data_IF_440636451426
#
_entry.id   IF_440636451426
#
_cell.length_a   1.000
_cell.length_b   1.000
_cell.length_c   1.000
_cell.angle_alpha   90.00
_cell.angle_beta   90.00
_cell.angle_gamma   90.00
#
_symmetry.space_group_name_H-M   'P 1'
#
loop_
_entity.id
_entity.type
_entity.pdbx_description
1 polymer ?
#
# COMPACT_ATOMS: atom_id res chain seq x y z
N UNK A 1 -7.79 19.84 30.04
CA UNK A 1 -7.20 19.90 28.62
C UNK A 1 -7.19 18.71 28.10
N UNK A 2 -7.65 18.30 27.52
CA UNK A 2 -7.92 16.85 26.51
C UNK A 2 -7.22 16.75 24.91
N UNK A 3 -6.41 16.10 25.00
CA UNK A 3 -5.52 15.74 23.94
C UNK A 3 -6.41 14.88 23.14
N UNK A 4 -7.18 15.34 22.38
CA UNK A 4 -7.80 15.34 20.88
C UNK A 4 -6.84 15.20 19.63
N UNK A 5 -6.51 14.21 19.12
CA UNK A 5 -5.90 13.95 17.84
C UNK A 5 -5.14 12.51 17.86
N UNK A 6 -5.86 11.75 18.19
CA UNK A 6 -5.49 10.48 17.43
C UNK A 6 -5.91 10.58 16.03
N UNK A 7 -4.55 10.83 15.10
CA UNK A 7 -5.11 10.32 13.68
C UNK A 7 -5.51 9.02 13.30
N UNK A 8 -6.94 8.68 13.09
CA UNK A 8 -7.70 7.92 12.72
C UNK A 8 -7.09 7.31 11.30
N UNK A 9 -5.96 6.42 11.47
CA UNK A 9 -5.94 5.81 10.78
C UNK A 9 -6.93 5.02 9.62
N UNK A 10 -7.22 5.35 8.57
CA UNK A 10 -8.91 5.27 7.80
C UNK A 10 -8.59 3.22 7.86
N UNK A 11 -9.62 3.11 8.71
CA UNK A 11 -9.47 1.29 8.74
C UNK A 11 -9.85 0.91 7.66
N UNK A 12 -10.04 1.33 6.41
CA UNK A 12 -9.50 0.65 5.10
C UNK A 12 -7.63 0.52 4.60
N UNK A 13 -6.78 1.05 5.05
CA UNK A 13 -5.08 1.20 5.73
C UNK A 13 -5.34 -0.48 5.88
N UNK A 14 -5.79 -0.34 7.57
CA UNK A 14 -5.35 -1.98 7.59
C UNK A 14 -5.59 -3.18 7.12
N UNK A 15 -7.05 -3.30 6.59
CA UNK A 15 -7.84 -3.96 5.45
C UNK A 15 -6.60 -4.32 4.11
N UNK A 16 -6.05 -3.16 3.47
CA UNK A 16 -5.49 -3.35 2.17
C UNK A 16 -4.01 -4.07 2.50
N UNK A 17 -3.44 -3.94 3.53
CA UNK A 17 -2.37 -4.04 4.05
C UNK A 17 -2.39 -5.18 4.57
N UNK A 18 -3.54 -6.12 5.42
CA UNK A 18 -4.03 -7.21 5.85
C UNK A 18 -3.72 -8.30 4.23
N UNK A 19 -4.60 -7.68 3.75
CA UNK A 19 -4.58 -8.26 2.34
C UNK A 19 -3.95 -8.55 1.65
N UNK A 20 -2.59 -7.83 2.04
CA UNK A 20 -0.97 -8.15 1.17
C UNK A 20 0.05 -8.23 2.43
N UNK A 21 -0.10 -8.99 3.64
CA UNK A 21 0.25 -9.61 4.63
C UNK A 21 0.10 -8.65 6.03
N UNK A 22 0.28 -7.21 5.81
CA UNK A 22 0.52 -6.10 7.15
C UNK A 22 -0.39 -5.78 7.35
N UNK A 23 -0.37 -6.28 8.48
CA UNK A 23 -1.20 -6.43 9.70
C UNK A 23 -0.87 -5.10 10.16
N UNK A 24 -2.13 -4.12 9.60
CA UNK A 24 -1.67 -2.62 10.47
C UNK A 24 -2.06 -2.47 11.53
N UNK A 25 -2.41 -3.62 12.39
CA UNK A 25 -3.23 -3.85 13.45
C UNK A 25 -1.89 -4.22 14.92
N UNK A 26 -0.98 -5.31 14.27
CA UNK A 26 -0.04 -5.15 14.73
C UNK A 26 0.93 -4.04 14.81
N UNK A 27 1.40 -3.32 13.26
CA UNK A 27 2.32 -1.88 14.16
C UNK A 27 1.34 -1.15 14.88
N UNK A 28 -0.37 -1.28 14.69
CA UNK A 28 -0.48 -0.11 16.31
C UNK A 28 -0.76 -0.54 17.43
N UNK A 29 -1.15 -2.11 17.50
CA UNK A 29 -0.81 -2.70 19.22
C UNK A 29 0.88 -2.89 19.86
N UNK A 30 1.59 -2.70 19.01
CA UNK A 30 2.71 -3.27 19.05
C UNK A 30 3.46 -1.83 18.97
N UNK A 31 3.17 -0.73 18.63
CA UNK A 31 3.67 0.83 18.61
C UNK A 31 3.41 1.35 20.20
N UNK A 32 2.84 0.97 20.83
CA UNK A 32 2.94 0.98 22.47
C UNK A 32 3.71 -0.04 22.81
N UNK A 33 4.55 -1.28 22.92
CA UNK A 33 5.41 -2.26 23.82
C UNK A 33 6.45 -2.35 22.65
N UNK A 34 6.65 -2.45 21.56
CA UNK A 34 8.30 -2.51 20.72
C UNK A 34 8.74 -0.93 20.89
N UNK A 35 9.90 -1.43 21.71
CA UNK A 35 10.97 -0.13 21.73
C UNK A 35 11.63 0.33 20.28
N UNK A 36 10.49 -0.04 19.09
CA UNK A 36 10.97 0.46 17.49
C UNK A 36 11.75 1.94 17.82
N UNK A 37 12.72 1.85 17.67
CA UNK A 37 13.19 3.94 17.51
C UNK A 37 12.27 4.74 16.55
N UNK A 38 12.05 5.99 17.37
CA UNK A 38 11.38 6.69 16.32
C UNK A 38 11.69 7.37 15.03
N UNK A 39 12.89 5.75 14.28
CA UNK A 39 13.21 6.16 13.18
C UNK A 39 13.22 5.21 12.26
N UNK A 40 13.07 3.61 12.44
CA UNK A 40 13.33 2.42 12.01
C UNK A 40 12.33 2.32 10.44
N UNK A 41 10.80 2.70 11.10
CA UNK A 41 10.08 2.47 10.28
C UNK A 41 10.00 3.36 9.08
N UNK A 42 10.24 5.07 9.38
CA UNK A 42 10.11 5.24 8.83
C UNK A 42 11.36 5.44 7.35
N UNK A 43 12.36 5.41 8.42
CA UNK A 43 13.62 4.78 7.50
C UNK A 43 13.12 3.51 6.00
N UNK A 44 12.37 2.40 6.63
CA UNK A 44 12.17 1.67 5.62
C UNK A 44 11.11 2.21 4.99
N UNK A 45 10.31 3.20 5.02
CA UNK A 45 9.30 3.69 4.33
C UNK A 45 9.78 4.29 3.43
N UNK A 46 11.12 5.02 3.50
CA UNK A 46 11.76 5.82 2.38
C UNK A 46 12.41 4.93 1.58
N UNK A 47 13.27 3.94 1.88
CA UNK A 47 13.69 2.91 1.45
C UNK A 47 13.27 2.21 0.13
N UNK A 48 12.03 1.76 0.89
CA UNK A 48 10.68 1.32 -0.50
C UNK A 48 10.21 2.14 -1.40
N UNK A 49 10.27 3.32 -0.80
CA UNK A 49 9.73 4.91 -1.73
C UNK A 49 11.35 5.00 -2.85
N UNK A 50 11.92 4.63 -2.47
CA UNK A 50 13.44 4.64 -3.71
C UNK A 50 13.73 3.72 -4.18
N UNK A 51 12.79 2.89 -4.37
CA UNK A 51 12.51 1.73 -5.42
C UNK A 51 12.63 2.61 -7.36
N UNK A 52 13.72 2.14 -7.97
CA UNK A 52 13.76 2.84 -9.11
C UNK A 52 12.30 3.00 -10.02
N UNK A 53 11.63 1.52 -9.74
CA UNK A 53 10.46 1.25 -10.49
C UNK A 53 9.41 2.44 -10.12
N UNK A 54 9.25 2.76 -8.77
CA UNK A 54 7.96 3.79 -8.47
C UNK A 54 8.50 5.55 -9.26
N UNK A 55 9.76 5.54 -8.94
CA UNK A 55 10.27 6.61 -9.73
C UNK A 55 9.57 7.36 -11.17
N UNK A 56 9.27 6.01 -11.88
CA UNK A 56 8.51 6.40 -13.35
C UNK A 56 7.11 5.21 -13.39
N UNK A 57 6.26 5.16 -12.42
CA UNK A 57 5.35 4.30 -12.30
C UNK A 57 4.04 5.09 -11.86
N UNK A 58 3.58 5.56 -13.12
CA UNK A 58 2.32 6.40 -13.36
C UNK A 58 0.90 5.83 -12.58
N UNK A 59 0.31 6.34 -11.68
CA UNK A 59 -1.31 5.35 -11.55
C UNK A 59 -1.97 5.99 -12.65
N UNK A 60 -3.15 5.30 -13.17
CA UNK A 60 -3.89 5.73 -14.19
C UNK A 60 -5.34 4.83 -13.67
N UNK A 61 -6.45 5.57 -14.68
CA UNK A 61 -7.81 4.93 -14.06
C UNK A 61 -7.40 3.40 -14.74
N UNK A 62 -7.24 3.37 -15.85
CA UNK A 62 -6.87 2.08 -16.28
C UNK A 62 -6.07 0.76 -15.57
N UNK A 63 -5.06 1.13 -14.97
CA UNK A 63 -4.34 0.27 -13.94
C UNK A 63 -5.17 0.31 -12.45
N UNK A 64 -5.75 1.31 -12.30
CA UNK A 64 -6.64 1.42 -11.02
C UNK A 64 -7.82 0.59 -11.12
N UNK A 65 -8.64 0.08 -12.37
CA UNK A 65 -9.48 -0.90 -12.87
C UNK A 65 -9.10 -1.82 -12.50
N UNK A 66 -7.92 -2.61 -13.12
CA UNK A 66 -7.02 -3.98 -12.78
C UNK A 66 -6.62 -4.46 -11.22
N UNK A 67 -6.33 -3.06 -10.56
CA UNK A 67 -6.16 -3.44 -9.54
C UNK A 67 -7.27 -3.67 -8.68
N UNK A 68 -7.94 -3.04 -8.77
CA UNK A 68 -9.56 -3.06 -7.82
C UNK A 68 -10.10 -4.45 -8.54
N UNK A 69 -9.94 -4.69 -9.83
CA UNK A 69 -10.34 -6.40 -10.17
C UNK A 69 -9.71 -7.57 -9.69
N UNK A 70 -7.79 -7.63 -9.28
CA UNK A 70 -7.62 -7.87 -8.80
C UNK A 70 -6.97 -8.14 -7.45
N UNK A 71 -7.92 -6.99 -6.50
CA UNK A 71 -8.34 -7.22 -5.34
C UNK A 71 -8.93 -7.71 -4.87
N UNK A 72 -10.13 -7.90 -5.74
CA UNK A 72 -11.50 -8.42 -5.47
C UNK A 72 -11.21 -9.65 -5.80
N UNK A 73 -10.58 -10.19 -6.33
CA UNK A 73 -10.72 -11.66 -6.33
C UNK A 73 -8.95 -12.01 -5.76
N UNK A 74 -8.53 -11.73 -5.04
CA UNK A 74 -7.82 -12.17 -4.05
C UNK A 74 -8.65 -12.29 -2.55
N UNK A 75 -9.84 -10.98 -2.23
CA UNK A 75 -10.54 -11.44 -1.29
C UNK A 75 -11.40 -12.48 -1.47
N UNK A 76 -11.78 -12.94 -2.82
CA UNK A 76 -12.58 -14.23 -2.67
C UNK A 76 -12.06 -15.32 -2.60
N UNK A 77 -10.46 -15.79 -2.35
CA UNK A 77 -9.50 -16.72 -1.63
C UNK A 77 -9.23 -16.64 -0.78
N UNK A 78 -9.23 -15.32 0.02
CA UNK A 78 -9.22 -15.33 1.72
C UNK A 78 -10.34 -16.08 2.13
N UNK A 79 -11.94 -16.06 1.42
CA UNK A 79 -12.88 -16.43 2.01
C UNK A 79 -12.80 -18.26 1.79
N UNK A 80 -11.94 -18.50 1.10
CA UNK A 80 -11.10 -19.89 0.36
C UNK A 80 -10.22 -20.59 1.64
N UNK A 81 -10.25 -19.74 2.55
CA UNK A 81 -8.85 -20.20 3.58
C UNK A 81 -7.42 -20.36 3.47
N UNK A 82 -7.36 -19.35 2.55
CA UNK A 82 -6.25 -19.54 1.65
C UNK A 82 -5.44 -18.12 2.28
N UNK A 83 -4.77 -18.64 3.52
CA UNK A 83 -4.08 -17.53 4.10
C UNK A 83 -2.52 -16.99 3.23
N UNK A 84 -3.01 -15.94 3.47
CA UNK A 84 -1.63 -15.15 1.94
C UNK A 84 -0.86 -14.22 3.22
N UNK A 85 -1.06 -14.09 3.83
CA UNK A 85 -0.43 -13.52 5.12
C UNK A 85 1.47 -14.52 5.12
N UNK A 86 1.00 -16.00 5.49
CA UNK A 86 1.78 -17.19 5.71
C UNK A 86 2.26 -17.02 4.64
N UNK A 87 2.21 -16.61 3.24
CA UNK A 87 2.93 -16.94 1.87
C UNK A 87 3.85 -15.60 1.72
N UNK A 88 3.71 -14.10 2.80
CA UNK A 88 5.19 -12.95 2.25
C UNK A 88 5.58 -12.73 3.40
N UNK A 89 6.50 -13.01 4.13
CA UNK A 89 7.42 -12.90 5.37
C UNK A 89 7.72 -11.05 4.89
N UNK A 90 6.90 -10.10 5.29
CA UNK A 90 7.20 -8.84 5.84
C UNK A 90 8.06 -8.56 7.37
N UNK A 91 8.48 -9.52 7.86
CA UNK A 91 8.73 -9.28 8.86
C UNK A 91 10.28 -8.55 9.26
N UNK A 92 10.63 -8.39 8.30
CA UNK A 92 11.82 -7.25 8.17
C UNK A 92 11.51 -6.27 7.37
N UNK A 93 11.33 -5.05 7.67
CA UNK A 93 10.79 -3.95 6.98
C UNK A 93 12.26 -3.03 6.19
N UNK A 94 13.59 -3.50 6.17
CA UNK A 94 14.51 -3.05 6.13
C UNK A 94 14.70 -3.17 4.65
N UNK A 95 14.20 -5.04 4.41
CA UNK A 95 14.90 -5.22 3.24
C UNK A 95 13.50 -5.54 2.10
N UNK A 96 12.27 -4.40 2.11
CA UNK A 96 11.60 -4.84 1.59
C UNK A 96 11.38 -4.46 0.02
N UNK A 97 12.00 -5.50 -0.94
CA UNK A 97 12.12 -5.51 -2.35
C UNK A 97 10.59 -5.41 -2.96
N UNK A 98 10.16 -4.75 -4.05
CA UNK A 98 9.26 -4.80 -4.96
C UNK A 98 9.28 -6.18 -6.00
N UNK A 99 10.55 -6.29 -6.16
CA UNK A 99 10.34 -7.94 -7.41
C UNK A 99 10.49 -9.24 -6.13
N UNK A 100 10.90 -9.33 -5.25
CA UNK A 100 10.50 -10.26 -3.82
C UNK A 100 9.51 -10.41 -3.82
N UNK A 101 8.57 -9.40 -3.19
CA UNK A 101 7.52 -9.96 -3.13
C UNK A 101 6.30 -9.90 -4.12
N UNK A 102 6.16 -9.73 -5.41
CA UNK A 102 6.23 -10.17 -6.07
C UNK A 102 6.44 -11.42 -7.33
N UNK A 103 7.60 -12.05 -6.64
CA UNK A 103 8.11 -12.97 -6.27
C UNK A 103 7.59 -14.26 -5.85
N UNK A 104 6.91 -13.85 -4.51
CA UNK A 104 6.31 -14.17 -3.41
C UNK A 104 4.70 -14.66 -3.75
N UNK A 105 4.09 -13.36 -4.51
CA UNK A 105 3.04 -13.87 -5.34
C UNK A 105 2.75 -14.82 -6.14
N UNK A 106 3.96 -14.86 -7.09
CA UNK A 106 4.24 -15.79 -8.31
C UNK A 106 4.35 -17.21 -7.59
N UNK A 107 4.73 -17.56 -6.68
CA UNK A 107 5.21 -18.86 -5.98
C UNK A 107 3.22 -19.70 -5.55
N UNK A 108 2.90 -18.56 -5.24
CA UNK A 108 0.78 -19.50 -5.10
C UNK A 108 0.44 -19.23 -6.20
N UNK A 109 0.16 -20.31 -6.54
CA UNK A 109 -0.30 -20.30 -8.23
C UNK A 109 -1.75 -19.86 -8.45
N UNK A 110 -2.39 -19.88 -7.15
CA UNK A 110 -3.92 -19.17 -6.96
C UNK A 110 -3.92 -17.89 -6.68
N UNK A 111 -3.18 -17.35 -6.13
CA UNK A 111 -2.90 -15.69 -5.97
C UNK A 111 -2.24 -15.20 -7.39
N UNK A 112 -1.51 -15.62 -7.75
CA UNK A 112 -0.73 -15.27 -9.05
C UNK A 112 -2.31 -15.44 -10.22
N UNK A 113 -2.76 -16.72 -10.74
CA UNK A 113 -3.97 -16.71 -11.40
C UNK A 113 -4.76 -15.57 -11.01
N UNK A 114 -5.25 -15.24 -10.22
CA UNK A 114 -6.23 -13.97 -9.58
C UNK A 114 -5.61 -12.62 -10.43
N UNK A 115 -4.11 -12.21 -10.12
CA UNK A 115 -3.96 -10.93 -10.32
C UNK A 115 -3.73 -11.08 -11.72
N UNK A 116 -3.34 -12.09 -12.64
CA UNK A 116 -3.28 -12.54 -14.17
C UNK A 116 -4.90 -12.64 -14.88
N UNK A 117 -5.59 -12.78 -14.10
CA UNK A 117 -7.04 -12.59 -14.51
C UNK A 117 -7.52 -10.95 -14.79
N UNK A 118 -7.20 -10.69 -14.07
CA UNK A 118 -7.02 -9.07 -14.21
C UNK A 118 -6.48 -8.18 -15.01
N UNK A 119 -5.63 -8.71 -15.55
CA UNK A 119 -4.83 -8.29 -16.62
C UNK A 119 -3.47 -7.54 -16.22
N UNK A 120 -2.73 -7.26 -14.82
CA UNK A 120 -2.34 -6.94 -14.50
C UNK A 120 -0.76 -8.52 -13.78
N UNK A 121 0.33 -8.30 -14.18
CA UNK A 121 1.55 -9.45 -13.62
C UNK A 121 1.24 -9.04 -12.37
N UNK A 122 2.05 -10.00 -11.16
CA UNK A 122 1.88 -9.79 -9.81
C UNK A 122 3.49 -8.56 -9.64
N UNK A 123 4.41 -8.51 -10.45
CA UNK A 123 5.42 -7.28 -10.50
C UNK A 123 4.51 -5.88 -10.66
N UNK A 124 3.33 -5.69 -11.51
CA UNK A 124 2.74 -4.29 -11.60
C UNK A 124 1.47 -4.64 -10.80
N UNK A 125 0.85 -5.20 -9.58
CA UNK A 125 0.25 -5.13 -8.35
C UNK A 125 0.90 -4.76 -7.65
N UNK A 126 2.17 -5.29 -7.18
CA UNK A 126 3.06 -4.65 -6.29
C UNK A 126 3.57 -3.43 -6.20
N UNK A 127 3.86 -3.35 -7.40
CA UNK A 127 4.02 -1.47 -7.91
C UNK A 127 3.34 -1.21 -7.86
N UNK A 128 1.99 -1.35 -8.53
CA UNK A 128 0.90 -0.63 -8.25
C UNK A 128 0.31 0.40 -6.44
N UNK A 129 0.69 -1.34 -5.76
CA UNK A 129 0.18 -1.12 -4.40
C UNK A 129 1.08 -0.23 -3.83
N UNK A 130 2.40 -0.03 -3.87
CA UNK A 130 3.43 0.86 -3.33
C UNK A 130 3.43 2.19 -3.95
N UNK A 131 3.07 2.31 -5.25
CA UNK A 131 3.22 3.72 -6.07
C UNK A 131 1.71 4.66 -5.22
N UNK A 132 0.54 3.40 -4.94
CA UNK A 132 -0.68 4.13 -4.22
C UNK A 132 -0.50 4.33 -2.94
N UNK A 133 0.45 3.81 -2.04
CA UNK A 133 0.67 4.22 -0.82
C UNK A 133 1.62 5.36 -1.21
N UNK A 134 2.80 5.99 -1.78
CA UNK A 134 3.26 6.64 -1.63
C UNK A 134 2.58 7.68 -1.48
N UNK A 135 1.70 7.61 -2.74
CA UNK A 135 0.96 8.69 -3.10
C UNK A 135 -0.54 8.97 -2.01
N UNK A 136 -0.77 8.24 -1.45
CA UNK A 136 -1.57 8.21 -0.04
C UNK A 136 -0.88 9.04 0.97
N UNK A 137 0.08 8.75 1.68
CA UNK A 137 1.10 9.69 2.20
C UNK A 137 1.56 10.90 1.68
N UNK A 138 1.87 11.19 0.79
CA UNK A 138 1.81 12.63 -0.19
C UNK A 138 0.54 13.33 -0.22
N UNK A 139 -0.38 12.60 -0.40
CA UNK A 139 -1.94 13.30 0.11
C UNK A 139 -1.91 14.08 1.03
N UNK A 140 -1.94 12.59 2.42
CA UNK A 140 -1.81 13.58 3.91
C UNK A 140 -1.01 14.92 3.95
N UNK A 141 0.37 14.95 3.32
CA UNK A 141 0.78 16.00 3.57
C UNK A 141 0.89 17.41 2.68
N UNK A 142 0.00 16.89 1.92
CA UNK A 142 -0.79 17.85 1.02
C UNK A 142 -1.89 18.88 1.59
N UNK A 143 -2.80 17.47 1.95
CA UNK A 143 -3.98 18.22 2.86
C UNK A 143 -3.34 19.22 4.11
N UNK A 144 -2.42 18.55 4.95
CA UNK A 144 -1.98 19.56 6.12
C UNK A 144 -1.04 20.71 5.72
N UNK A 145 0.14 20.44 4.61
CA UNK A 145 0.76 21.56 4.01
C UNK A 145 0.21 22.53 2.94
N UNK A 146 -0.95 22.44 2.17
CA UNK A 146 -1.55 22.98 1.20
C UNK A 146 -0.40 22.36 -0.05
N UNK A 147 -0.55 23.42 -1.31
CA UNK A 147 0.01 23.40 -2.40
C UNK A 147 1.62 23.34 -2.57
N UNK A 148 1.84 24.07 -0.96
CA UNK A 148 3.48 24.48 -0.73
C UNK A 148 3.94 23.01 -0.43
N UNK A 149 3.28 22.03 0.32
CA UNK A 149 4.02 20.66 0.31
C UNK A 149 3.88 19.57 -0.67
N UNK A 150 3.01 19.94 -1.79
CA UNK A 150 3.52 19.44 -2.81
C UNK A 150 4.21 19.63 -3.51
N UNK A 151 4.56 21.17 -3.67
CA UNK A 151 5.89 21.68 -4.50
C UNK A 151 7.60 21.02 -3.38
N UNK A 152 7.13 20.84 -2.28
CA UNK A 152 8.41 20.58 -1.51
C UNK A 152 8.35 18.68 -1.62
N UNK A 153 7.85 18.09 -1.85
CA UNK A 153 8.04 16.28 -1.90
C UNK A 153 8.97 16.21 -2.84
N UNK A 154 10.08 15.38 -2.13
CA UNK A 154 11.16 14.80 -2.27
C UNK A 154 11.28 14.12 -4.03
N UNK A 155 12.56 14.13 -4.12
CA UNK A 155 12.54 13.93 -5.63
C UNK A 155 12.45 12.45 -5.84
N UNK A 156 11.48 11.60 -6.29
CA UNK A 156 10.89 10.41 -6.51
C UNK A 156 10.02 10.27 -6.12
N UNK A 157 9.21 11.22 -5.72
CA UNK A 157 7.74 11.02 -4.81
C UNK A 157 7.26 11.96 -6.60
N UNK A 158 6.12 11.00 -7.31
CA UNK A 158 5.04 11.49 -8.31
C UNK A 158 4.29 12.37 -7.74
N UNK A 159 4.54 13.74 -7.65
CA UNK A 159 3.05 14.43 -8.01
C UNK A 159 1.83 14.58 -8.17
N UNK A 160 1.77 13.49 -10.03
CA UNK A 160 1.03 13.20 -10.68
C UNK A 160 0.11 12.10 -10.16
N UNK A 161 0.94 11.22 -9.34
CA UNK A 161 0.09 9.94 -8.71
C UNK A 161 -0.71 10.72 -7.38
N UNK A 162 0.00 11.40 -6.49
CA UNK A 162 -0.52 12.40 -5.55
C UNK A 162 -1.79 13.06 -5.78
N UNK A 163 -2.15 14.00 -6.80
CA UNK A 163 -3.33 13.91 -7.61
C UNK A 163 -4.42 13.26 -8.21
N UNK A 164 -3.54 11.69 -8.55
CA UNK A 164 -4.52 10.74 -8.98
C UNK A 164 -5.00 10.06 -7.76
N UNK A 165 -4.17 9.62 -7.08
CA UNK A 165 -4.83 8.91 -5.78
C UNK A 165 -5.84 10.30 -5.30
N UNK A 166 -5.68 12.00 -4.80
CA UNK A 166 -6.83 12.23 -4.32
C UNK A 166 -8.18 12.27 -4.88
N UNK A 167 -7.93 12.50 -6.37
CA UNK A 167 -9.15 12.54 -7.12
C UNK A 167 -9.79 11.56 -7.62
N UNK A 168 -9.14 9.83 -6.88
CA UNK A 168 -9.88 8.69 -6.76
C UNK A 168 -10.40 8.39 -5.38
N UNK A 169 -10.00 8.92 -4.16
CA UNK A 169 -9.76 8.74 -3.34
C UNK A 169 -11.28 7.85 -2.70
N UNK A 170 -12.46 8.07 -3.38
CA UNK A 170 -14.04 7.25 -3.12
C UNK A 170 -13.70 5.65 -4.06
N UNK A 171 -12.74 5.50 -4.64
CA UNK A 171 -12.91 4.68 -5.57
C UNK A 171 -11.63 3.47 -4.61
N UNK A 172 -10.92 4.13 -4.18
CA UNK A 172 -9.93 3.38 -2.97
C UNK A 172 -10.59 3.19 -1.87
N UNK A 173 -11.59 4.01 -1.42
CA UNK A 173 -12.59 3.85 -0.11
C UNK A 173 -13.00 2.75 -0.22
N UNK A 174 -14.38 2.67 -1.85
CA UNK A 174 -14.97 1.37 -2.06
C UNK A 174 -14.44 -0.03 -2.11
N UNK A 175 -13.32 -0.20 -1.85
CA UNK A 175 -12.55 -1.33 -1.60
C UNK A 175 -12.42 -1.61 0.20
N UNK A 176 -12.90 -1.01 0.93
CA UNK A 176 -12.67 -1.13 2.44
C UNK A 176 -14.15 -1.39 2.90
N UNK A 177 -15.43 -0.94 1.98
CA UNK A 177 -16.76 -0.83 2.56
C UNK A 177 -17.45 -2.27 2.26
N UNK A 178 -17.27 -3.30 1.81
CA UNK A 178 -17.44 -4.61 1.29
C UNK A 178 -17.73 -5.33 2.71
N UNK A 179 -18.39 -4.77 3.66
CA UNK A 179 -18.82 -5.77 5.00
C UNK A 179 -20.22 -5.53 4.96
#
# INVERSE_FOLDING_TARGET
>A
MTNVLAARVPRVFARVLALAGLSLAAVAADVSAASAQPGEGMQAIQQMFNDPALRTYRLTSANLDKFLAATNALKALEDEDIDIEDHIDMDDPEDIDIGEIAAAFDNEPRIKRAINSAGMTSRDYVTFLFAMMQAMFGSVMVQMGGEQALNDMPDGVLKENIRFFTANQARFEALGDDN
#
